data_IF_515159729062
#
_entry.id   IF_515159729062
#
_cell.length_a   1.000
_cell.length_b   1.000
_cell.length_c   1.000
_cell.angle_alpha   90.00
_cell.angle_beta   90.00
_cell.angle_gamma   90.00
#
_symmetry.space_group_name_H-M   'P 1'
#
loop_
_entity.id
_entity.type
_entity.pdbx_description
1 polymer ?
#
# COMPACT_ATOMS: atom_id res chain seq x y z
N UNK A 1 2.92 25.46 -16.72
CA UNK A 1 3.94 24.27 -17.42
C UNK A 1 4.65 23.36 -16.59
N UNK A 2 3.97 22.52 -16.49
CA UNK A 2 4.25 21.75 -15.07
C UNK A 2 5.39 20.56 -15.34
N UNK A 3 6.73 20.67 -15.26
CA UNK A 3 7.68 19.63 -15.60
C UNK A 3 7.34 18.38 -15.13
N UNK A 4 6.94 17.54 -15.94
CA UNK A 4 7.22 16.31 -15.38
C UNK A 4 8.33 15.62 -15.63
N UNK A 5 8.98 15.12 -14.15
CA UNK A 5 9.95 14.98 -13.87
C UNK A 5 9.60 13.62 -14.41
N UNK A 6 10.05 13.28 -15.39
CA UNK A 6 10.41 11.57 -15.83
C UNK A 6 11.03 11.12 -14.87
N UNK A 7 10.37 9.92 -13.56
CA UNK A 7 11.27 9.36 -13.08
C UNK A 7 12.56 8.99 -13.15
N UNK A 8 13.71 8.90 -12.34
CA UNK A 8 15.01 8.57 -13.00
C UNK A 8 15.09 6.76 -13.36
N UNK A 9 15.64 6.25 -14.66
CA UNK A 9 15.39 5.22 -14.95
C UNK A 9 15.86 4.51 -13.41
N UNK A 10 15.37 3.14 -13.77
CA UNK A 10 15.01 2.15 -12.24
C UNK A 10 16.88 2.12 -12.19
N UNK A 11 17.83 2.35 -11.11
CA UNK A 11 19.09 2.01 -10.63
C UNK A 11 19.02 0.32 -10.16
N UNK A 12 18.50 -0.52 -11.28
CA UNK A 12 18.60 -1.87 -11.19
C UNK A 12 18.31 -1.75 -9.88
N UNK A 13 17.82 -1.78 -8.68
CA UNK A 13 18.09 -2.37 -7.16
C UNK A 13 17.24 -3.35 -7.59
N UNK A 14 17.38 -4.45 -7.20
CA UNK A 14 17.08 -5.58 -6.39
C UNK A 14 17.24 -5.56 -5.15
N UNK A 15 15.91 -5.99 -3.99
CA UNK A 15 16.08 -6.06 -2.66
C UNK A 15 17.05 -7.80 -2.56
N UNK A 16 17.62 -8.02 -1.26
CA UNK A 16 18.39 -8.35 -0.78
C UNK A 16 18.49 -8.42 1.04
N UNK A 17 18.59 -9.59 1.60
CA UNK A 17 18.16 -10.11 3.05
C UNK A 17 19.02 -8.69 3.65
N UNK A 18 19.98 -7.95 3.00
CA UNK A 18 21.07 -6.81 3.49
C UNK A 18 20.21 -5.35 3.74
N UNK A 19 19.58 -5.45 2.23
CA UNK A 19 19.12 -4.22 1.76
C UNK A 19 17.51 -4.60 1.54
N UNK A 20 16.41 -4.81 2.42
CA UNK A 20 15.14 -4.76 2.48
C UNK A 20 14.61 -3.17 1.69
N UNK A 21 13.46 -3.84 1.09
CA UNK A 21 12.43 -2.91 0.57
C UNK A 21 12.32 -1.64 1.94
N UNK A 22 12.25 -2.43 3.44
CA UNK A 22 11.73 -1.47 4.23
C UNK A 22 13.18 -0.37 4.61
N UNK A 23 14.37 -1.14 4.36
CA UNK A 23 15.46 -0.15 4.77
C UNK A 23 15.73 0.78 3.77
N UNK A 24 15.51 0.32 2.53
CA UNK A 24 15.68 1.25 1.10
C UNK A 24 14.31 2.40 1.29
N UNK A 25 13.32 1.90 1.96
CA UNK A 25 12.50 3.34 2.36
C UNK A 25 12.26 4.15 3.35
N UNK A 26 13.66 4.06 4.51
CA UNK A 26 13.94 5.13 5.21
C UNK A 26 13.49 4.16 6.53
N UNK A 27 12.28 2.72 6.74
CA UNK A 27 12.32 2.23 7.84
C UNK A 27 10.82 2.62 8.87
N UNK A 28 10.85 1.97 9.73
CA UNK A 28 9.43 2.28 10.22
C UNK A 28 8.31 3.24 10.05
N UNK A 29 8.94 4.21 10.70
CA UNK A 29 8.29 5.47 10.22
C UNK A 29 8.09 6.44 8.68
N UNK A 30 8.90 6.11 7.48
CA UNK A 30 8.85 6.71 6.15
C UNK A 30 7.36 5.00 5.50
N UNK A 31 7.48 3.63 6.55
CA UNK A 31 6.68 3.17 6.06
C UNK A 31 5.22 3.34 6.32
N UNK A 32 4.90 3.73 7.67
CA UNK A 32 3.40 4.72 8.34
C UNK A 32 2.86 5.23 7.75
N UNK A 33 4.36 6.59 7.19
CA UNK A 33 3.96 7.54 6.38
C UNK A 33 3.37 7.64 5.06
N UNK A 34 3.91 6.18 4.65
CA UNK A 34 3.01 5.76 3.08
C UNK A 34 1.78 5.16 3.46
N UNK A 35 1.28 4.40 4.28
CA UNK A 35 0.07 3.66 4.57
C UNK A 35 -0.76 5.11 5.24
N UNK A 36 -0.49 6.16 5.87
CA UNK A 36 -1.33 7.23 6.18
C UNK A 36 -1.43 7.87 4.74
N UNK A 37 -0.42 8.17 4.28
CA UNK A 37 -0.98 8.59 2.48
C UNK A 37 -1.34 8.07 1.81
N UNK A 38 -1.48 6.77 1.66
CA UNK A 38 -2.48 5.84 0.68
C UNK A 38 -3.76 6.05 1.33
N UNK A 39 -4.28 6.11 2.62
CA UNK A 39 -6.01 6.38 2.99
C UNK A 39 -6.25 8.12 2.73
N UNK A 40 -5.11 8.66 2.93
CA UNK A 40 -5.33 10.36 2.98
C UNK A 40 -5.97 10.15 1.28
N UNK A 41 -5.29 9.68 0.14
CA UNK A 41 -5.64 9.60 -1.22
C UNK A 41 -6.95 8.99 -1.77
N UNK A 42 -7.21 8.04 -0.89
CA UNK A 42 -8.19 6.80 -0.42
C UNK A 42 -9.21 7.99 -0.40
N UNK A 43 -9.34 8.63 0.60
CA UNK A 43 -10.64 9.26 1.14
C UNK A 43 -10.91 10.73 0.50
N UNK A 44 -9.93 11.21 -0.42
CA UNK A 44 -10.15 12.17 -0.62
C UNK A 44 -10.36 12.13 -2.54
N UNK A 45 -9.89 10.73 -2.98
CA UNK A 45 -9.89 10.68 -4.61
C UNK A 45 -11.06 9.07 -4.72
N UNK A 46 -11.27 8.53 -4.43
CA UNK A 46 -11.50 7.16 -4.38
C UNK A 46 -12.49 6.66 -2.89
N UNK A 47 -13.68 7.82 -3.15
CA UNK A 47 -14.68 7.34 -1.69
C UNK A 47 -15.19 6.39 -1.88
N UNK A 48 -15.82 5.58 -2.86
CA UNK A 48 -16.47 4.23 -3.49
C UNK A 48 -15.23 3.28 -2.42
N UNK A 49 -14.11 3.38 -2.64
CA UNK A 49 -13.44 2.44 -1.81
C UNK A 49 -13.07 2.74 -0.76
N UNK A 50 -13.40 4.36 -0.26
CA UNK A 50 -13.27 4.49 1.51
C UNK A 50 -13.97 4.07 2.07
N UNK A 51 -15.83 3.77 1.30
CA UNK A 51 -16.74 3.84 2.10
C UNK A 51 -17.17 2.06 2.49
N UNK A 52 -16.20 1.29 2.03
CA UNK A 52 -15.69 -0.02 1.91
C UNK A 52 -15.49 -0.62 3.86
N UNK A 53 -14.99 0.33 3.98
CA UNK A 53 -13.98 0.61 5.46
C UNK A 53 -15.20 1.39 6.85
N UNK A 54 -15.12 1.11 8.22
CA UNK A 54 -15.19 1.39 8.89
C UNK A 54 -14.82 2.90 8.72
N UNK A 55 -15.69 3.97 9.05
CA UNK A 55 -15.08 5.68 9.23
C UNK A 55 -15.41 6.12 9.87
N UNK A 56 -14.20 6.88 10.81
CA UNK A 56 -14.79 7.98 12.03
C UNK A 56 -15.71 9.08 11.76
N UNK A 57 -15.96 9.59 12.72
CA UNK A 57 -16.76 10.91 13.13
C UNK A 57 -16.65 11.66 12.15
N UNK A 58 -15.18 11.95 11.62
CA UNK A 58 -14.72 13.32 9.89
C UNK A 58 -14.80 12.10 8.70
N UNK A 59 -15.72 11.16 8.67
CA UNK A 59 -15.95 10.12 7.47
C UNK A 59 -14.55 10.06 6.68
N UNK A 60 -13.39 9.81 7.18
CA UNK A 60 -12.38 9.01 7.25
C UNK A 60 -12.32 7.55 7.67
N UNK A 61 -10.88 6.97 6.73
CA UNK A 61 -11.23 5.31 7.04
C UNK A 61 -10.34 5.59 8.60
N UNK A 62 -10.71 4.67 9.59
CA UNK A 62 -10.69 4.79 11.22
C UNK A 62 -8.81 4.84 11.15
N UNK A 63 -8.68 5.18 12.26
CA UNK A 63 -7.21 5.65 12.59
C UNK A 63 -6.84 3.95 12.92
N UNK A 64 -7.70 2.78 13.49
CA UNK A 64 -6.75 1.29 13.93
C UNK A 64 -6.76 0.68 12.13
N UNK A 65 -7.91 0.90 11.48
CA UNK A 65 -7.44 0.28 9.91
C UNK A 65 -5.93 1.12 9.25
N UNK A 66 -6.27 2.39 9.52
CA UNK A 66 -4.32 2.97 9.34
C UNK A 66 -3.56 2.43 9.59
N UNK A 67 -3.32 1.63 10.87
CA UNK A 67 -2.34 1.69 11.32
C UNK A 67 -1.89 0.15 11.72
N UNK A 68 -3.32 -0.72 11.13
CA UNK A 68 -3.05 -2.16 10.88
C UNK A 68 -2.53 -2.31 9.80
N UNK A 69 -2.95 -1.64 8.58
CA UNK A 69 -1.93 -1.72 6.93
C UNK A 69 -0.85 -1.22 7.30
N UNK A 70 -0.22 -0.23 7.82
CA UNK A 70 0.90 -0.01 8.67
C UNK A 70 1.57 -0.97 9.03
N UNK A 71 1.41 -1.52 10.02
CA UNK A 71 2.05 -2.71 10.48
C UNK A 71 2.51 -3.53 9.91
N UNK A 72 1.39 -4.12 8.64
CA UNK A 72 1.52 -5.19 7.68
C UNK A 72 2.50 -4.74 6.90
N UNK A 73 2.70 -3.30 6.25
CA UNK A 73 3.78 -3.04 5.22
C UNK A 73 4.90 -2.98 5.90
N UNK A 74 5.09 -2.78 6.96
CA UNK A 74 6.56 -2.66 8.01
C UNK A 74 6.93 -4.45 7.74
N UNK A 75 6.49 -5.30 8.35
CA UNK A 75 6.75 -6.63 8.07
C UNK A 75 6.77 -7.18 6.32
N UNK A 76 5.65 -6.76 6.03
CA UNK A 76 5.77 -7.66 4.50
C UNK A 76 6.73 -6.86 3.57
N UNK A 77 7.52 -5.52 3.64
CA UNK A 77 8.96 -5.03 3.14
C UNK A 77 10.00 -5.60 3.86
N UNK A 78 9.89 -6.37 4.60
CA UNK A 78 11.03 -6.74 5.32
C UNK A 78 11.51 -6.50 6.67
N UNK A 79 10.55 -5.75 7.70
CA UNK A 79 10.79 -5.03 9.07
C UNK A 79 10.70 -5.75 9.83
N UNK A 80 10.37 -5.46 10.83
CA UNK A 80 9.59 -6.04 12.23
C UNK A 80 8.36 -7.16 12.21
N UNK A 81 8.08 -8.43 12.51
CA UNK A 81 6.55 -8.28 12.03
C UNK A 81 6.03 -8.61 12.98
N UNK A 82 5.35 -7.18 13.27
CA UNK A 82 4.72 -6.49 14.47
C UNK A 82 3.01 -6.60 14.25
N UNK A 83 2.55 -6.93 12.82
CA UNK A 83 1.50 -7.32 12.60
C UNK A 83 0.91 -8.87 13.10
N UNK A 84 1.91 -9.77 12.45
CA UNK A 84 2.15 -11.05 13.09
C UNK A 84 1.87 -11.75 14.13
N UNK A 85 2.68 -10.36 14.95
CA UNK A 85 2.95 -10.52 16.90
C UNK A 85 1.14 -10.59 17.13
N UNK A 86 0.62 -9.62 16.57
CA UNK A 86 -0.40 -8.63 17.54
C UNK A 86 -1.89 -9.34 16.52
N UNK A 87 -1.78 -9.56 15.35
CA UNK A 87 -3.30 -9.98 14.46
C UNK A 87 -2.83 -11.66 14.07
N UNK A 88 -1.78 -12.25 14.25
CA UNK A 88 -1.22 -13.80 13.35
C UNK A 88 -0.97 -13.62 11.88
N UNK A 89 -0.91 -14.60 11.62
CA UNK A 89 -0.59 -14.36 10.11
C UNK A 89 -1.74 -13.98 8.71
N UNK A 90 -1.07 -13.15 8.11
CA UNK A 90 -1.76 -12.28 7.44
C UNK A 90 -2.78 -12.76 6.27
N UNK A 91 -2.84 -13.91 5.80
CA UNK A 91 -4.02 -14.67 5.38
C UNK A 91 -4.41 -14.02 4.42
N UNK A 92 -4.39 -13.22 3.18
CA UNK A 92 -4.77 -11.51 2.83
C UNK A 92 -5.63 -12.40 2.19
N UNK A 93 -6.44 -13.35 1.29
CA UNK A 93 -7.01 -13.91 0.81
C UNK A 93 -8.71 -14.24 1.33
N UNK A 94 -8.08 -14.78 2.70
CA UNK A 94 -8.79 -15.20 3.46
C UNK A 94 -9.77 -13.97 4.02
N UNK A 95 -9.12 -13.27 4.66
CA UNK A 95 -9.65 -11.36 5.40
C UNK A 95 -10.17 -11.01 4.53
N UNK A 96 -9.43 -10.95 2.92
CA UNK A 96 -10.92 -10.34 1.71
C UNK A 96 -11.85 -11.21 0.95
N UNK A 97 -12.37 -11.80 1.42
CA UNK A 97 -12.94 -13.04 1.04
C UNK A 97 -14.28 -12.89 1.21
N UNK A 98 -14.68 -12.06 2.48
CA UNK A 98 -16.06 -11.52 2.16
C UNK A 98 -16.23 -9.90 1.80
N UNK A 99 -15.24 -9.25 0.66
CA UNK A 99 -15.29 -8.29 0.08
C UNK A 99 -15.68 -8.45 -1.38
N UNK A 100 -16.57 -8.13 -2.26
CA UNK A 100 -16.29 -8.84 -3.50
C UNK A 100 -15.06 -7.34 -4.07
N UNK A 101 -14.31 -8.16 -4.56
CA UNK A 101 -13.08 -7.40 -5.10
C UNK A 101 -13.14 -7.48 -6.44
N UNK A 102 -13.87 -6.42 -7.39
CA UNK A 102 -13.27 -6.73 -8.94
C UNK A 102 -12.11 -5.79 -9.21
N UNK A 103 -12.14 -5.87 -10.54
CA UNK A 103 -11.16 -5.03 -11.41
C UNK A 103 -10.92 -3.21 -11.10
N UNK A 104 -12.48 -3.08 -10.74
CA UNK A 104 -12.78 -1.58 -10.73
C UNK A 104 -12.33 -1.19 -8.59
N UNK A 105 -12.59 -2.07 -7.95
CA UNK A 105 -11.71 -1.99 -6.43
C UNK A 105 -10.51 -2.25 -6.80
N UNK A 106 -9.63 -2.87 -7.69
CA UNK A 106 -8.54 -3.95 -7.64
C UNK A 106 -7.08 -2.26 -8.62
N UNK A 107 -8.10 -2.09 -9.41
CA UNK A 107 -7.28 -0.46 -9.96
C UNK A 107 -7.42 0.86 -9.08
N UNK A 108 -8.56 1.30 -8.92
CA UNK A 108 -8.90 2.26 -7.97
C UNK A 108 -7.54 2.07 -6.10
N UNK A 109 -7.59 0.86 -5.44
CA UNK A 109 -6.47 0.70 -4.89
C UNK A 109 -4.96 0.97 -5.19
N UNK A 110 -4.73 0.41 -6.44
CA UNK A 110 -3.52 0.91 -7.28
C UNK A 110 -2.88 2.51 -7.50
N UNK A 111 -4.41 2.78 -8.52
CA UNK A 111 -3.99 4.41 -8.28
C UNK A 111 -4.09 4.96 -6.94
N UNK A 112 -4.07 4.51 -5.39
CA UNK A 112 -3.90 5.13 -4.22
C UNK A 112 -2.44 4.91 -3.89
N UNK A 113 -2.12 3.59 -4.19
CA UNK A 113 -0.88 3.60 -3.72
C UNK A 113 0.01 3.77 -4.43
N UNK A 114 -0.01 4.40 -5.89
CA UNK A 114 0.81 4.93 -6.62
C UNK A 114 0.82 6.53 -6.18
N UNK A 115 -0.34 7.06 -6.13
CA UNK A 115 -0.07 8.80 -5.80
C UNK A 115 0.37 8.70 -4.61
N UNK A 116 0.75 7.97 -3.58
CA UNK A 116 1.01 8.08 -2.34
C UNK A 116 2.27 7.65 -2.37
N UNK A 117 2.38 6.63 -2.99
CA UNK A 117 3.98 6.85 -3.11
C UNK A 117 4.78 8.13 -4.21
N UNK A 118 3.76 8.45 -4.74
CA UNK A 118 4.83 9.83 -5.80
C UNK A 118 4.80 11.15 -4.12
N UNK A 119 3.05 11.05 -3.74
CA UNK A 119 3.65 12.03 -2.35
C UNK A 119 4.92 12.02 -1.37
N UNK A 120 4.99 10.54 -1.33
CA UNK A 120 5.81 10.15 -0.34
C UNK A 120 7.82 10.31 -0.66
N UNK A 121 7.73 10.87 -2.79
CA UNK A 121 8.61 10.51 -3.44
C UNK A 121 9.80 9.11 -3.38
N UNK A 122 8.74 8.37 -3.19
CA UNK A 122 9.33 6.99 -3.68
C UNK A 122 9.63 6.60 -5.04
N UNK A 123 11.49 6.56 -5.45
CA UNK A 123 11.37 6.90 -7.20
C UNK A 123 12.40 5.58 -6.95
N UNK A 124 13.24 5.40 -8.47
CA UNK A 124 14.07 4.73 -8.89
C UNK A 124 13.50 3.02 -9.00
N UNK A 125 14.50 1.96 -8.35
CA UNK A 125 14.36 0.77 -8.54
C UNK A 125 13.32 0.26 -7.47
N UNK A 126 13.53 1.12 -6.49
CA UNK A 126 12.18 0.85 -5.01
C UNK A 126 10.96 1.13 -5.71
N UNK A 127 10.71 1.88 -6.24
CA UNK A 127 9.55 2.11 -6.70
C UNK A 127 9.45 1.37 -8.10
N UNK A 128 10.01 1.15 -9.06
CA UNK A 128 9.44 -0.24 -9.73
C UNK A 128 8.97 -1.14 -8.89
N UNK A 129 10.28 -1.91 -8.53
CA UNK A 129 9.69 -2.79 -7.74
C UNK A 129 8.19 -3.23 -6.85
N UNK A 130 7.87 -1.60 -6.35
CA UNK A 130 7.11 -1.82 -5.34
C UNK A 130 5.71 -2.11 -5.89
N UNK A 131 5.85 -1.32 -7.57
CA UNK A 131 4.24 -1.31 -8.42
C UNK A 131 4.26 -2.45 -8.74
N UNK A 132 5.72 -3.56 -8.94
CA UNK A 132 5.34 -4.39 -9.63
C UNK A 132 4.41 -5.44 -8.36
N UNK A 133 5.30 -5.29 -7.21
CA UNK A 133 4.82 -6.08 -6.22
C UNK A 133 3.22 -5.49 -5.47
N UNK A 134 2.97 -4.54 -5.29
CA UNK A 134 1.44 -3.97 -5.43
C UNK A 134 0.70 -4.69 -6.45
N UNK A 135 0.66 -4.67 -7.76
CA UNK A 135 0.13 -5.15 -8.99
C UNK A 135 -0.42 -6.32 -8.62
N UNK A 136 0.85 -7.33 -8.13
CA UNK A 136 0.44 -8.76 -8.46
C UNK A 136 -0.49 -8.91 -6.63
N UNK A 137 0.01 -8.69 -5.41
CA UNK A 137 -0.91 -8.39 -4.78
C UNK A 137 -2.72 -8.15 -4.72
N UNK A 138 -2.62 -6.91 -5.31
CA UNK A 138 -4.00 -6.84 -5.97
C UNK A 138 -4.75 -7.81 -6.54
N UNK A 139 -4.15 -7.74 -7.61
CA UNK A 139 -4.83 -8.70 -8.83
C UNK A 139 -4.80 -10.32 -8.19
N UNK A 140 -4.19 -10.59 -6.91
CA UNK A 140 -4.37 -12.02 -6.42
C UNK A 140 -5.34 -11.63 -5.47
N UNK A 141 -6.28 -10.81 -4.77
CA UNK A 141 -7.24 -10.61 -4.26
C UNK A 141 -8.37 -10.31 -4.94
N UNK A 142 -8.30 -10.55 -5.98
CA UNK A 142 -9.99 -10.19 -6.97
C UNK A 142 -10.54 -11.52 -6.52
N UNK A 143 -11.57 -11.30 -6.52
CA UNK A 143 -12.43 -12.59 -6.09
C UNK A 143 -14.30 -12.67 -7.00
N UNK A 144 -14.53 -11.79 -7.11
CA UNK A 144 -15.35 -11.05 -7.89
C UNK A 144 -15.11 -10.82 -9.85
N UNK A 145 -16.20 -11.84 -10.57
CA UNK A 145 -15.59 -11.13 -12.27
C UNK A 145 -16.38 -9.25 -12.29
N UNK A 146 -15.69 -8.57 -13.15
CA UNK A 146 -15.53 -7.66 -13.68
C UNK A 146 -13.89 -6.80 -13.33
#
# INVERSE_FOLDING_TARGET
MSMELKPPPSDGWVPTLDDTPFTRMGGEEAVHALAEAFYDVMDAEEPALAAIHELDAQGKVNRGTRQRFGMFLVGWLGGPQHYSATHGHPRLRMRHGHLPVDTGMRDAWLRCMQKAMDQRGITGGLRGFLDDRFAQVADFLRNTEG
#
